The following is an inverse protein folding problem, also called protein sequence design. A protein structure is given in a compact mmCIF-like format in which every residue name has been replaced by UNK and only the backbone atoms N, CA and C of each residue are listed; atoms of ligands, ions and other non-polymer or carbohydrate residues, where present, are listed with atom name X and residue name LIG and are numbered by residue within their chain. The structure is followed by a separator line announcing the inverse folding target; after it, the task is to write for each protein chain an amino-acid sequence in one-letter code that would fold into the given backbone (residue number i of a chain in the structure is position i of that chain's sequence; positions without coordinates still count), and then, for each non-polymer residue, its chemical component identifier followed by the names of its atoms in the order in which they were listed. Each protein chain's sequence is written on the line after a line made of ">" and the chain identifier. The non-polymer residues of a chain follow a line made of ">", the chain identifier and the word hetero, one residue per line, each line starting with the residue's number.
data_IF_077154784758
#
_entry.id   IF_077154784758
#
_cell.length_a   1.000
_cell.length_b   1.000
_cell.length_c   1.000
_cell.angle_alpha   90.00
_cell.angle_beta   90.00
_cell.angle_gamma   90.00
#
_symmetry.space_group_name_H-M   'P 1'
#
loop_
_entity.id
_entity.type
_entity.pdbx_description
1 polymer ?
#
# COMPACT_ATOMS: atom_id res chain seq x y z
N UNK A 1 6.36 26.98 23.83
CA UNK A 1 6.87 26.12 22.51
C UNK A 1 6.44 24.91 22.24
N UNK A 2 5.52 24.49 21.35
CA UNK A 2 4.47 22.81 21.07
C UNK A 2 6.03 22.24 20.61
N UNK A 3 5.72 20.90 21.07
CA UNK A 3 6.77 20.04 20.91
C UNK A 3 6.92 19.54 19.32
N UNK A 4 7.64 18.78 18.76
CA UNK A 4 8.18 18.60 17.52
C UNK A 4 6.96 17.24 17.20
N UNK A 5 6.40 16.72 18.04
CA UNK A 5 4.87 16.03 17.55
C UNK A 5 3.95 16.73 16.98
N UNK A 6 3.72 18.06 17.72
CA UNK A 6 2.74 18.91 17.90
C UNK A 6 2.95 19.56 16.51
N UNK A 7 4.12 20.14 15.98
CA UNK A 7 4.41 21.08 14.86
C UNK A 7 4.24 20.10 13.83
N UNK A 8 4.43 18.43 13.82
CA UNK A 8 4.04 17.45 12.96
C UNK A 8 2.55 17.77 11.94
N UNK A 9 1.85 18.02 13.40
CA UNK A 9 0.40 17.28 13.57
C UNK A 9 -0.03 18.51 12.64
N UNK A 10 1.00 20.57 12.88
CA UNK A 10 -0.19 21.43 12.70
C UNK A 10 0.24 21.49 10.72
N UNK A 11 1.27 20.62 10.73
CA UNK A 11 1.63 20.70 8.95
C UNK A 11 0.75 19.76 8.75
N UNK A 12 0.44 18.05 9.03
CA UNK A 12 -0.18 17.38 8.59
C UNK A 12 -1.93 17.93 8.36
N UNK A 13 -2.52 18.64 9.54
CA UNK A 13 -3.77 19.83 9.15
C UNK A 13 -3.42 20.86 8.28
N UNK A 14 -2.66 21.39 7.99
CA UNK A 14 -2.42 22.30 6.89
C UNK A 14 -2.41 21.54 5.65
N UNK A 15 -1.92 20.35 5.28
CA UNK A 15 -1.70 20.07 3.60
C UNK A 15 -3.07 19.37 3.89
N UNK A 16 -3.78 18.65 5.01
CA UNK A 16 -5.24 18.52 4.47
C UNK A 16 -6.14 19.61 4.39
N UNK A 17 -5.83 20.55 4.64
CA UNK A 17 -6.57 21.83 4.01
C UNK A 17 -6.24 21.89 2.72
N UNK A 18 -4.88 22.21 2.35
CA UNK A 18 -4.50 22.67 1.29
C UNK A 18 -5.39 21.81 0.01
N UNK A 19 -5.20 20.34 0.53
CA UNK A 19 -5.63 19.25 -0.26
C UNK A 19 -6.87 19.57 -0.80
N UNK A 20 -7.55 20.15 -0.25
CA UNK A 20 -9.32 20.50 0.26
C UNK A 20 -9.74 19.49 0.64
N UNK A 21 -9.58 18.12 1.42
CA UNK A 21 -9.61 17.49 2.24
C UNK A 21 -10.48 17.91 3.53
N UNK A 22 -9.74 18.75 3.81
CA UNK A 22 -10.83 19.89 5.16
C UNK A 22 -11.09 21.24 4.81
N UNK A 23 -12.48 21.89 4.56
CA UNK A 23 -12.33 22.90 4.46
C UNK A 23 -11.94 23.96 5.67
N UNK A 24 -12.36 23.78 6.58
CA UNK A 24 -12.18 24.68 7.90
C UNK A 24 -11.13 24.04 9.35
N UNK A 25 -10.76 24.44 9.99
CA UNK A 25 -10.10 23.69 11.47
C UNK A 25 -11.31 23.47 12.37
N UNK A 26 -12.46 24.33 11.75
CA UNK A 26 -13.74 23.93 12.85
C UNK A 26 -14.41 22.46 12.30
N UNK A 27 -14.35 22.34 10.69
CA UNK A 27 -15.06 21.05 10.51
C UNK A 27 -13.81 20.13 10.70
N UNK A 28 -13.18 20.56 10.77
CA UNK A 28 -11.67 19.15 10.86
C UNK A 28 -11.68 18.92 12.81
N UNK A 29 -12.06 20.31 13.58
CA UNK A 29 -12.01 19.85 15.16
C UNK A 29 -13.29 18.52 15.12
N UNK A 30 -14.17 19.12 14.45
CA UNK A 30 -15.60 18.13 14.49
C UNK A 30 -15.35 16.76 14.02
N UNK A 31 -14.96 16.83 12.90
CA UNK A 31 -14.34 15.51 12.27
C UNK A 31 -13.96 14.50 13.42
N UNK A 32 -13.09 14.81 14.04
CA UNK A 32 -12.46 13.96 15.14
C UNK A 32 -12.68 13.84 16.70
N UNK A 33 -14.33 14.33 16.74
CA UNK A 33 -14.79 14.75 18.08
C UNK A 33 -14.09 15.59 18.90
N UNK A 34 -13.44 16.83 18.37
CA UNK A 34 -12.88 17.67 19.59
C UNK A 34 -12.70 18.97 19.43
N UNK A 35 -12.90 19.83 20.78
CA UNK A 35 -13.36 21.43 20.60
C UNK A 35 -12.64 21.68 19.59
N UNK A 36 -13.32 22.58 18.96
CA UNK A 36 -12.56 23.75 18.27
C UNK A 36 -11.76 25.03 18.43
N UNK A 37 -12.29 25.44 20.03
CA UNK A 37 -11.51 26.22 20.30
C UNK A 37 -10.20 25.78 20.98
N UNK A 38 -10.00 24.38 21.40
CA UNK A 38 -8.99 23.41 22.19
C UNK A 38 -7.92 23.36 20.92
N UNK A 39 -8.62 23.14 19.54
CA UNK A 39 -7.83 22.42 18.63
C UNK A 39 -7.04 23.87 17.96
N UNK A 40 -7.87 25.37 17.84
CA UNK A 40 -7.22 26.67 17.67
C UNK A 40 -6.10 27.18 18.53
N UNK A 41 -6.11 26.40 19.63
CA UNK A 41 -5.07 27.09 20.66
C UNK A 41 -3.72 26.02 20.19
N UNK A 42 -3.62 24.98 19.79
CA UNK A 42 -3.23 23.81 19.36
C UNK A 42 -2.55 24.60 17.80
N UNK A 43 -3.31 24.68 17.06
CA UNK A 43 -3.15 25.50 15.79
C UNK A 43 -2.06 26.59 15.47
N UNK A 44 -2.10 27.60 17.19
CA UNK A 44 -1.37 28.37 17.20
C UNK A 44 -0.48 28.60 18.01
N UNK A 45 0.07 26.95 18.17
CA UNK A 45 1.40 26.58 19.00
C UNK A 45 1.28 26.66 20.31
N UNK A 46 0.53 27.06 20.71
CA UNK A 46 -0.17 27.40 22.64
C UNK A 46 -0.05 26.43 23.31
N UNK A 47 -0.42 25.02 22.55
CA UNK A 47 -0.56 23.89 23.35
C UNK A 47 -0.59 22.83 22.92
N UNK A 48 0.04 21.91 23.35
CA UNK A 48 0.93 20.60 22.47
C UNK A 48 -0.68 19.88 22.31
N UNK A 49 -0.41 19.41 21.10
CA UNK A 49 -1.48 17.93 20.93
C UNK A 49 -1.56 17.01 21.35
N UNK A 50 -2.46 16.36 22.23
CA UNK A 50 -3.01 15.25 22.66
C UNK A 50 -3.16 14.07 22.31
N UNK A 51 -2.72 12.86 23.01
CA UNK A 51 -2.30 11.76 22.11
C UNK A 51 -3.61 11.17 21.53
N UNK A 52 -4.92 11.32 22.24
CA UNK A 52 -6.34 11.02 21.94
C UNK A 52 -6.80 12.15 20.56
N UNK A 53 -6.20 13.18 20.19
CA UNK A 53 -6.81 13.71 19.52
C UNK A 53 -5.36 13.09 18.26
N UNK A 54 -4.46 12.91 18.63
CA UNK A 54 -3.97 12.06 17.42
C UNK A 54 -4.37 10.86 16.59
N UNK A 55 -4.59 10.24 17.92
CA UNK A 55 -5.01 8.80 17.47
C UNK A 55 -6.24 8.95 16.66
N UNK A 56 -7.51 9.72 17.08
CA UNK A 56 -8.48 10.01 16.10
C UNK A 56 -8.20 10.81 14.63
N UNK A 57 -7.33 11.36 14.29
CA UNK A 57 -6.62 11.82 13.94
C UNK A 57 -6.41 11.13 12.68
N UNK A 58 -4.92 10.39 13.23
CA UNK A 58 -4.96 8.85 12.32
C UNK A 58 -5.82 7.95 11.43
N UNK A 59 -6.68 7.30 12.76
CA UNK A 59 -7.87 6.97 11.93
C UNK A 59 -8.61 7.80 11.09
N UNK A 60 -9.13 8.88 11.31
CA UNK A 60 -10.03 9.66 10.32
C UNK A 60 -9.27 9.96 9.25
N UNK A 61 -7.83 10.49 9.26
CA UNK A 61 -7.34 10.84 7.90
C UNK A 61 -6.31 9.98 7.30
N UNK A 62 -6.24 9.06 8.02
CA UNK A 62 -4.82 8.00 7.88
C UNK A 62 -3.48 8.83 7.62
N UNK A 63 -3.57 9.60 8.56
CA UNK A 63 -1.92 10.28 8.79
C UNK A 63 -0.96 8.69 9.34
N UNK A 64 0.27 9.29 8.66
CA UNK A 64 1.53 8.02 9.43
C UNK A 64 1.79 8.39 10.42
N UNK A 65 1.83 7.46 11.86
CA UNK A 65 2.02 8.30 12.79
C UNK A 65 3.04 7.41 13.12
N UNK A 66 4.51 6.90 12.51
CA UNK A 66 5.75 7.05 12.13
C UNK A 66 6.03 8.26 11.80
N UNK A 67 5.79 9.01 10.79
CA UNK A 67 6.00 10.20 10.41
C UNK A 67 5.75 11.30 11.61
N UNK A 68 4.37 11.36 12.21
CA UNK A 68 4.02 12.06 13.19
C UNK A 68 5.25 12.11 14.01
N UNK A 69 5.23 11.23 15.10
CA UNK A 69 6.46 10.83 15.50
C UNK A 69 7.67 11.00 15.72
N UNK A 70 8.01 10.48 14.52
CA UNK A 70 9.74 10.40 14.13
C UNK A 70 10.11 11.56 13.00
N UNK A 71 9.29 11.88 11.89
CA UNK A 71 8.88 12.78 11.29
C UNK A 71 10.04 11.45 9.77
N UNK A 72 9.92 10.30 9.92
CA UNK A 72 10.11 9.62 8.81
C UNK A 72 9.29 8.93 7.85
N UNK A 73 9.47 8.81 6.54
CA UNK A 73 8.53 8.72 5.53
C UNK A 73 6.98 9.60 4.89
N UNK A 74 6.23 8.58 4.40
CA UNK A 74 5.39 9.45 4.30
C UNK A 74 4.46 10.58 5.07
N UNK A 75 3.62 11.55 4.98
CA UNK A 75 2.96 12.17 5.59
C UNK A 75 1.74 11.86 5.93
N UNK A 76 1.00 10.95 4.95
CA UNK A 76 -0.23 10.05 5.20
C UNK A 76 0.07 8.55 4.67
N UNK A 77 -0.09 7.33 5.40
CA UNK A 77 -0.25 6.61 5.06
C UNK A 77 -1.11 6.04 3.40
N UNK A 78 -0.41 5.89 2.82
CA UNK A 78 -1.03 5.57 1.12
C UNK A 78 -1.56 3.99 1.67
N UNK A 79 -3.32 4.46 1.18
CA UNK A 79 -3.70 2.62 1.24
C UNK A 79 -2.78 2.34 0.23
N UNK A 80 -1.98 1.51 0.53
CA UNK A 80 -1.57 0.36 -0.12
C UNK A 80 -2.78 -0.79 -1.01
N UNK A 81 -3.02 0.18 -1.68
CA UNK A 81 -3.72 -1.15 -2.08
C UNK A 81 -3.18 -2.10 -2.56
N UNK A 82 -3.75 -3.11 -1.28
CA UNK A 82 -3.01 -4.64 -1.62
C UNK A 82 -3.03 -4.59 -2.93
N UNK A 83 -1.31 -4.56 -3.28
CA UNK A 83 -0.82 -5.23 -4.24
C UNK A 83 -0.93 -6.41 -3.67
N UNK A 84 -1.89 -7.17 -4.61
CA UNK A 84 -2.22 -8.84 -3.89
C UNK A 84 -0.39 -9.28 -4.70
N UNK A 85 0.02 -9.38 -3.33
CA UNK A 85 1.53 -9.75 -4.30
C UNK A 85 1.09 -11.38 -4.24
N UNK A 86 0.85 -11.44 -5.62
CA UNK A 86 0.52 -12.80 -6.12
C UNK A 86 2.21 -13.16 -6.37
N UNK A 87 2.62 -13.73 -5.29
CA UNK A 87 3.93 -14.81 -5.89
C UNK A 87 3.65 -15.70 -7.14
N UNK A 88 4.24 -15.23 -8.00
CA UNK A 88 4.32 -15.93 -9.24
C UNK A 88 5.13 -16.68 -9.19
N UNK A 89 5.17 -17.72 -9.47
CA UNK A 89 6.18 -18.54 -9.37
C UNK A 89 7.04 -18.75 -10.93
N UNK A 90 7.93 -18.30 -10.96
CA UNK A 90 9.07 -18.76 -12.55
C UNK A 90 9.96 -19.82 -12.43
N UNK A 91 9.83 -20.73 -13.39
CA UNK A 91 10.80 -21.86 -14.01
C UNK A 91 11.62 -21.47 -14.48
N UNK A 92 12.91 -21.29 -13.67
CA UNK A 92 14.43 -20.81 -15.19
C UNK A 92 15.27 -22.26 -15.32
N UNK A 93 15.71 -22.40 -16.11
CA UNK A 93 17.17 -22.72 -16.58
C UNK A 93 18.33 -22.72 -15.58
N UNK A 94 19.28 -23.73 -15.88
CA UNK A 94 20.80 -23.12 -15.17
C UNK A 94 21.17 -22.04 -15.70
N UNK A 95 21.18 -21.72 -16.65
CA UNK A 95 21.43 -20.65 -17.73
C UNK A 95 20.55 -18.91 -16.81
N UNK A 96 19.74 -19.29 -16.49
CA UNK A 96 18.89 -18.32 -16.35
C UNK A 96 17.82 -17.92 -16.80
N UNK A 97 17.55 -18.35 -17.76
CA UNK A 97 16.57 -18.40 -19.21
C UNK A 97 14.96 -18.90 -18.24
N UNK A 98 14.22 -17.98 -18.59
CA UNK A 98 12.63 -18.39 -18.08
C UNK A 98 12.16 -18.90 -19.26
N UNK A 99 11.83 -20.52 -18.29
CA UNK A 99 10.90 -21.05 -19.16
C UNK A 99 9.64 -21.31 -18.97
N UNK A 100 9.03 -20.98 -20.05
CA UNK A 100 7.10 -21.18 -20.30
C UNK A 100 7.15 -22.46 -19.91
N UNK A 101 5.92 -21.85 -18.43
CA UNK A 101 5.28 -23.43 -18.13
C UNK A 101 3.98 -23.61 -19.00
N UNK A 102 3.42 -24.90 -19.49
CA UNK A 102 2.78 -25.19 -20.69
C UNK A 102 1.55 -25.67 -19.29
N UNK A 103 0.31 -25.04 -19.38
CA UNK A 103 -0.86 -25.98 -19.03
C UNK A 103 -1.90 -26.83 -20.25
N UNK A 104 -1.80 -27.91 -19.99
CA UNK A 104 -2.66 -28.72 -20.61
C UNK A 104 -3.90 -28.59 -20.60
N UNK A 105 -5.10 -29.02 -21.48
CA UNK A 105 -6.26 -28.98 -21.18
C UNK A 105 -6.49 -29.66 -19.45
N UNK A 106 -6.31 -30.94 -19.75
CA UNK A 106 -6.40 -31.55 -18.21
C UNK A 106 -6.36 -30.88 -16.88
N UNK A 107 -5.45 -30.05 -16.91
CA UNK A 107 -4.90 -29.20 -15.68
C UNK A 107 -4.93 -28.09 -15.63
N UNK A 108 -5.93 -27.44 -16.38
CA UNK A 108 -6.26 -25.89 -16.57
C UNK A 108 -7.51 -25.80 -15.65
N UNK A 109 -8.42 -26.54 -15.01
CA UNK A 109 -8.75 -26.65 -14.19
C UNK A 109 -8.43 -26.20 -12.36
N UNK A 110 -7.25 -26.96 -12.60
CA UNK A 110 -6.72 -26.93 -11.50
C UNK A 110 -6.06 -25.71 -11.19
N UNK A 111 -5.08 -25.05 -12.46
CA UNK A 111 -4.29 -24.05 -12.51
C UNK A 111 -4.88 -23.18 -12.11
N UNK A 112 -6.61 -22.97 -12.71
CA UNK A 112 -7.15 -21.33 -11.95
C UNK A 112 -7.72 -21.73 -10.66
N UNK A 113 -7.57 -22.72 -9.78
CA UNK A 113 -7.77 -22.62 -8.35
C UNK A 113 -5.57 -22.61 -7.37
N UNK A 114 -4.98 -23.36 -8.63
CA UNK A 114 -4.05 -23.60 -7.39
C UNK A 114 -2.12 -22.83 -8.56
N UNK A 115 -2.61 -21.88 -9.14
CA UNK A 115 -1.79 -21.15 -10.06
C UNK A 115 -0.52 -20.70 -9.55
N UNK A 116 -0.50 -20.52 -8.10
CA UNK A 116 0.27 -19.59 -7.13
C UNK A 116 1.47 -20.89 -6.37
N UNK A 117 0.39 -22.10 -6.11
CA UNK A 117 1.25 -23.04 -5.77
C UNK A 117 2.66 -23.54 -6.34
N UNK A 118 4.07 -23.40 -5.66
CA UNK A 118 4.99 -23.93 -6.42
C UNK A 118 5.36 -25.90 -6.80
N UNK A 119 4.43 -26.43 -6.27
CA UNK A 119 4.43 -27.96 -6.37
C UNK A 119 3.81 -28.21 -7.53
N UNK A 120 3.02 -27.42 -7.41
CA UNK A 120 1.49 -27.99 -8.63
C UNK A 120 1.87 -27.42 -9.95
N UNK A 121 2.89 -25.60 -9.76
CA UNK A 121 3.81 -25.47 -10.91
C UNK A 121 4.61 -26.28 -11.61
N UNK A 122 5.40 -26.86 -10.65
CA UNK A 122 6.71 -27.78 -10.94
C UNK A 122 6.46 -28.89 -11.52
N UNK A 123 5.15 -29.49 -11.09
CA UNK A 123 4.91 -30.75 -12.20
C UNK A 123 4.56 -30.61 -13.68
N UNK A 124 3.97 -28.85 -14.18
CA UNK A 124 3.37 -28.88 -15.19
C UNK A 124 4.70 -28.97 -16.22
N UNK A 125 4.50 -29.34 -17.77
CA UNK A 125 5.34 -29.49 -18.41
C UNK A 125 6.08 -27.91 -18.75
N UNK A 126 7.21 -27.56 -18.80
CA UNK A 126 7.82 -26.59 -19.34
C UNK A 126 8.52 -26.83 -20.91
N UNK A 127 8.85 -25.39 -21.40
CA UNK A 127 9.63 -25.20 -22.40
C UNK A 127 9.94 -23.54 -22.95
N UNK A 128 11.27 -23.64 -23.27
CA UNK A 128 11.80 -22.47 -24.18
C UNK A 128 11.83 -22.46 -25.40
N UNK A 129 11.31 -20.71 -25.24
CA UNK A 129 11.12 -20.37 -26.80
C UNK A 129 12.57 -19.68 -27.28
N UNK A 130 13.45 -20.96 -28.15
CA UNK A 130 14.59 -19.78 -28.61
C UNK A 130 14.33 -18.35 -29.37
N UNK A 131 15.25 -17.51 -29.31
CA UNK A 131 15.24 -16.45 -30.10
C UNK A 131 13.83 -15.16 -29.35
N UNK A 132 13.02 -15.58 -28.46
CA UNK A 132 11.88 -14.92 -27.96
C UNK A 132 12.25 -13.94 -26.78
N UNK A 133 12.19 -13.04 -26.88
CA UNK A 133 12.39 -11.97 -26.03
C UNK A 133 11.48 -11.77 -25.08
N UNK A 134 11.05 -11.99 -23.95
CA UNK A 134 10.51 -12.14 -22.71
C UNK A 134 10.12 -10.66 -22.53
N UNK A 135 8.98 -10.35 -22.58
CA UNK A 135 8.69 -8.54 -22.02
C UNK A 135 8.25 -8.56 -20.60
N UNK A 136 8.37 -8.10 -19.62
CA UNK A 136 8.27 -7.95 -18.50
C UNK A 136 6.78 -8.41 -17.75
N UNK A 137 6.83 -9.38 -17.24
CA UNK A 137 5.72 -10.31 -16.63
C UNK A 137 5.76 -11.66 -16.42
N UNK A 138 5.10 -12.63 -16.50
CA UNK A 138 5.09 -14.14 -16.24
C UNK A 138 4.83 -14.98 -17.60
N UNK A 139 5.30 -15.37 -18.20
CA UNK A 139 4.24 -16.35 -19.52
C UNK A 139 3.73 -17.15 -18.92
N UNK A 140 2.71 -17.66 -19.70
CA UNK A 140 2.66 -19.02 -19.46
C UNK A 140 1.72 -19.21 -21.01
N UNK A 141 1.30 -20.73 -21.38
CA UNK A 141 0.74 -21.40 -22.47
C UNK A 141 0.05 -22.13 -22.19
N UNK A 142 -1.35 -22.39 -22.61
CA UNK A 142 -2.68 -23.30 -22.44
C UNK A 142 -2.64 -23.53 -24.15
N UNK A 143 -3.29 -24.94 -24.20
CA UNK A 143 -3.70 -25.97 -24.86
C UNK A 143 -5.28 -25.04 -25.42
N UNK A 144 -5.72 -24.83 -26.68
CA UNK A 144 -6.58 -24.30 -27.32
C UNK A 144 -7.53 -25.54 -27.70
N UNK A 145 -8.94 -25.83 -26.99
CA UNK A 145 -9.54 -26.54 -27.31
C UNK A 145 -10.64 -25.88 -28.39
#
# INVERSE_FOLDING_TARGET
>A
MSNLVTQRFIKCHDKLKADGIVRSSRQFALSVDYLPQSLSEILKGRRDATVGLMQKTIEKYKINPVYLFTGDGPMFMTEEKNQDFRTLTIVTTANDDERIVHVPIPAQAGYAAEHTDPSFIQELPTFVLPDYKYRVGTHRSFDVA
#
